data_IF_308043813621
#
_entry.id   IF_308043813621
#
_cell.length_a   1.000
_cell.length_b   1.000
_cell.length_c   1.000
_cell.angle_alpha   90.00
_cell.angle_beta   90.00
_cell.angle_gamma   90.00
#
_symmetry.space_group_name_H-M   'P 1'
#
loop_
_entity.id
_entity.type
_entity.pdbx_description
1 polymer ?
#
# COMPACT_ATOMS: atom_id res chain seq x y z
N UNK A 1 64.91 -42.28 -44.31
CA UNK A 1 64.84 -40.46 -43.88
C UNK A 1 63.79 -39.08 -44.22
N UNK A 2 63.12 -39.34 -43.05
CA UNK A 2 62.11 -38.34 -42.75
C UNK A 2 61.77 -38.63 -41.58
N UNK A 3 61.35 -37.66 -40.34
CA UNK A 3 60.57 -37.53 -39.69
C UNK A 3 58.91 -37.19 -39.43
N UNK A 4 58.07 -38.01 -38.26
CA UNK A 4 57.26 -36.67 -37.68
C UNK A 4 56.52 -37.65 -36.72
N UNK A 5 56.43 -37.28 -35.63
CA UNK A 5 55.89 -37.32 -34.49
C UNK A 5 54.27 -38.23 -34.25
N UNK A 6 53.96 -37.64 -32.83
CA UNK A 6 53.33 -39.20 -32.40
C UNK A 6 51.41 -38.68 -31.87
N UNK A 7 51.10 -39.03 -31.14
CA UNK A 7 49.93 -38.57 -30.06
C UNK A 7 48.72 -38.25 -31.04
N UNK A 8 47.59 -39.49 -30.87
CA UNK A 8 46.25 -38.84 -30.64
C UNK A 8 45.74 -39.90 -29.59
N UNK A 9 45.39 -39.37 -28.80
CA UNK A 9 43.78 -38.58 -29.26
C UNK A 9 42.83 -38.47 -27.44
N UNK A 10 42.31 -37.70 -27.54
CA UNK A 10 40.86 -37.22 -27.01
C UNK A 10 40.77 -37.13 -25.31
N UNK A 11 40.14 -35.97 -24.51
CA UNK A 11 38.55 -35.40 -24.96
C UNK A 11 38.44 -34.08 -24.22
N UNK A 12 37.73 -33.32 -24.19
CA UNK A 12 37.08 -32.23 -23.84
C UNK A 12 36.19 -32.42 -23.17
N UNK A 13 35.19 -31.78 -22.12
CA UNK A 13 35.51 -30.56 -22.00
C UNK A 13 34.84 -29.84 -20.91
N UNK A 14 34.34 -28.52 -20.69
CA UNK A 14 33.47 -27.40 -19.93
C UNK A 14 33.48 -26.84 -18.69
N UNK A 15 34.16 -25.47 -18.55
CA UNK A 15 34.36 -25.05 -17.61
C UNK A 15 32.40 -24.61 -16.87
N UNK A 16 33.04 -24.68 -15.37
CA UNK A 16 31.42 -24.06 -15.26
C UNK A 16 31.94 -22.89 -14.17
N UNK A 17 31.56 -22.24 -14.96
CA UNK A 17 31.38 -20.74 -14.27
C UNK A 17 30.28 -20.68 -13.32
N UNK A 18 30.55 -20.32 -11.83
CA UNK A 18 29.31 -20.64 -10.83
C UNK A 18 29.06 -18.97 -10.57
N UNK A 19 27.87 -18.86 -11.29
CA UNK A 19 27.81 -17.55 -11.32
C UNK A 19 26.55 -17.58 -9.60
N UNK A 20 27.15 -17.28 -8.64
CA UNK A 20 26.29 -16.91 -7.24
C UNK A 20 25.29 -15.77 -7.99
N UNK A 21 24.63 -16.19 -8.71
CA UNK A 21 23.15 -14.63 -8.52
C UNK A 21 23.02 -14.92 -6.96
N UNK A 22 23.21 -14.01 -6.36
CA UNK A 22 22.60 -13.41 -5.01
C UNK A 22 21.22 -12.66 -4.87
N UNK A 23 19.99 -13.57 -5.54
CA UNK A 23 18.74 -13.18 -5.18
C UNK A 23 18.55 -12.38 -3.81
N UNK A 24 18.27 -11.27 -4.28
CA UNK A 24 18.19 -10.20 -3.46
C UNK A 24 17.10 -10.50 -2.06
N UNK A 25 17.92 -10.77 -0.51
CA UNK A 25 16.69 -10.89 -0.14
C UNK A 25 16.75 -9.36 0.69
N UNK A 26 16.06 -8.28 0.07
CA UNK A 26 16.22 -6.78 0.39
C UNK A 26 14.15 -7.53 1.19
N UNK A 27 14.51 -7.72 2.18
CA UNK A 27 13.18 -7.85 3.52
C UNK A 27 14.11 -7.97 4.89
N UNK A 28 14.01 -6.00 5.18
CA UNK A 28 14.20 -5.60 6.40
C UNK A 28 13.54 -5.04 6.43
N UNK A 29 11.92 -4.59 6.66
CA UNK A 29 11.02 -3.84 7.05
C UNK A 29 9.50 -4.63 7.11
N UNK A 30 8.98 -5.24 6.59
CA UNK A 30 7.22 -5.73 6.83
C UNK A 30 7.25 -6.95 8.21
N UNK A 31 6.42 -6.33 8.84
CA UNK A 31 5.73 -7.19 9.61
C UNK A 31 5.33 -7.98 8.86
N UNK A 32 4.55 -9.45 9.93
CA UNK A 32 3.90 -10.86 9.38
C UNK A 32 2.82 -10.33 8.78
N UNK A 33 2.10 -8.82 9.07
CA UNK A 33 0.63 -9.00 9.06
C UNK A 33 0.31 -7.32 8.43
N UNK A 34 2.03 -6.77 7.21
CA UNK A 34 1.75 -6.20 6.60
C UNK A 34 1.11 -6.27 5.51
N UNK A 35 0.85 -4.95 5.06
CA UNK A 35 0.05 -5.65 3.57
C UNK A 35 1.39 -5.83 2.27
N UNK A 36 1.22 -6.92 1.23
CA UNK A 36 1.86 -7.50 0.43
C UNK A 36 2.49 -6.13 -0.60
N UNK A 37 3.33 -5.70 -1.01
CA UNK A 37 3.48 -4.97 -1.66
C UNK A 37 4.86 -5.42 -3.19
N UNK A 38 3.98 -4.91 -4.35
CA UNK A 38 5.18 -4.76 -5.61
C UNK A 38 6.77 -3.83 -4.97
N UNK A 39 7.75 -4.43 -5.22
CA UNK A 39 8.73 -3.45 -4.84
C UNK A 39 9.09 -2.07 -5.83
N UNK A 40 8.31 -2.18 -7.20
CA UNK A 40 8.93 -1.59 -7.82
C UNK A 40 7.28 0.15 -8.25
N UNK A 41 6.34 -0.54 -7.87
CA UNK A 41 5.10 0.41 -7.79
C UNK A 41 4.75 0.65 -6.47
N UNK A 42 5.26 -0.24 -5.25
CA UNK A 42 4.66 0.07 -4.20
C UNK A 42 3.23 -0.24 -3.99
N UNK A 43 2.23 -0.97 -5.03
CA UNK A 43 1.21 -1.26 -4.96
C UNK A 43 0.69 -2.52 -4.22
N UNK A 44 -0.55 -2.54 -3.68
CA UNK A 44 -0.70 -4.00 -3.16
C UNK A 44 -0.91 -4.95 -3.73
N UNK A 45 -0.61 -6.35 -3.92
CA UNK A 45 -0.53 -7.31 -5.20
C UNK A 45 -1.34 -8.41 -4.58
N UNK A 46 -1.44 -8.77 -2.93
CA UNK A 46 -2.16 -9.84 -2.89
C UNK A 46 -3.53 -9.42 -1.78
N UNK A 47 -4.83 -9.71 -1.65
CA UNK A 47 -5.86 -9.33 -0.76
C UNK A 47 -5.51 -10.37 0.07
N UNK A 48 -5.06 -9.35 1.40
CA UNK A 48 -5.21 -9.70 2.96
C UNK A 48 -5.50 -8.47 3.77
N UNK A 49 -5.71 -9.29 5.50
CA UNK A 49 -5.98 -8.14 6.42
C UNK A 49 -4.70 -7.65 6.23
N UNK A 50 -4.55 -6.13 6.47
CA UNK A 50 -3.44 -5.52 6.54
C UNK A 50 -3.61 -4.66 7.79
N UNK A 51 -2.05 -4.77 8.75
CA UNK A 51 -2.02 -3.47 9.65
C UNK A 51 -2.20 -2.16 8.91
N UNK A 52 -3.49 -1.54 9.81
CA UNK A 52 -3.88 -0.13 9.29
C UNK A 52 -2.34 0.55 9.48
N UNK A 53 -1.13 0.12 10.29
CA UNK A 53 0.21 1.25 9.92
C UNK A 53 0.99 0.77 9.09
N UNK A 54 0.67 -0.11 8.55
CA UNK A 54 1.21 -0.82 6.78
C UNK A 54 0.29 0.12 5.63
N UNK A 55 -0.61 0.33 5.78
CA UNK A 55 -1.48 1.09 4.87
C UNK A 55 -0.73 2.64 4.14
N UNK A 56 -1.11 2.64 2.84
CA UNK A 56 -0.22 3.59 2.34
C UNK A 56 -1.37 4.58 1.06
N UNK A 57 -1.13 6.19 0.94
CA UNK A 57 -1.93 6.27 -0.13
C UNK A 57 -2.10 5.62 -1.49
N UNK A 58 -3.03 5.52 -2.15
CA UNK A 58 -3.09 4.53 -3.40
C UNK A 58 -3.74 3.24 -2.64
N UNK A 59 -3.52 2.57 -1.95
CA UNK A 59 -4.08 1.05 -1.11
C UNK A 59 -5.62 1.39 -1.20
N UNK A 60 -6.03 0.27 -2.42
CA UNK A 60 -7.64 -0.28 -2.62
C UNK A 60 -7.88 -1.02 -1.27
N UNK A 61 -9.52 -0.74 -0.37
CA UNK A 61 -9.59 -1.50 1.04
C UNK A 61 -10.84 -1.72 0.96
N UNK A 62 -11.22 -2.59 1.74
CA UNK A 62 -12.73 -2.56 2.17
C UNK A 62 -13.20 -2.53 3.44
N UNK A 63 -13.79 -1.33 3.38
CA UNK A 63 -14.27 -0.98 5.02
C UNK A 63 -15.47 -1.58 5.56
N UNK A 64 -15.31 -2.39 6.29
CA UNK A 64 -16.45 -2.89 7.41
C UNK A 64 -17.30 -2.07 7.55
N UNK A 65 -18.93 -2.27 7.45
CA UNK A 65 -19.90 -2.12 7.84
C UNK A 65 -20.49 -1.24 8.76
N UNK A 66 -19.81 -1.72 9.85
CA UNK A 66 -19.71 -1.31 10.89
C UNK A 66 -18.75 0.38 11.25
N UNK A 67 -19.45 1.41 11.98
CA UNK A 67 -18.40 2.37 12.35
C UNK A 67 -17.31 1.67 13.66
N UNK A 68 -16.43 1.43 13.10
CA UNK A 68 -15.22 1.06 14.10
C UNK A 68 -14.34 1.89 13.79
N UNK A 69 -14.87 3.20 15.16
CA UNK A 69 -13.46 4.18 15.48
C UNK A 69 -12.15 4.01 15.83
N UNK A 70 -12.00 2.12 15.83
CA UNK A 70 -10.94 1.95 16.39
C UNK A 70 -10.58 0.48 15.83
N UNK A 71 -9.47 0.33 13.98
CA UNK A 71 -9.45 -0.85 13.69
C UNK A 71 -7.93 -0.89 13.41
N UNK A 72 -6.85 -2.23 13.85
CA UNK A 72 -6.16 -2.22 14.00
C UNK A 72 -5.58 -3.05 12.98
N UNK A 73 -6.59 -3.65 11.71
CA UNK A 73 -6.36 -4.14 10.07
C UNK A 73 -7.50 -3.79 9.53
N UNK A 74 -7.50 -3.48 8.31
CA UNK A 74 -8.51 -3.56 7.13
C UNK A 74 -7.86 -4.65 6.16
N UNK A 75 -8.83 -5.47 5.37
CA UNK A 75 -8.77 -5.93 4.16
C UNK A 75 -8.15 -4.89 3.14
N UNK A 76 -6.80 -5.33 2.35
CA UNK A 76 -6.39 -4.05 1.18
C UNK A 76 -6.27 -5.19 0.14
N UNK A 77 -5.75 -4.88 -1.10
CA UNK A 77 -6.24 -5.67 -1.99
C UNK A 77 -5.15 -5.12 -3.26
N UNK A 78 -5.21 -5.64 -4.34
CA UNK A 78 -5.00 -4.56 -5.57
C UNK A 78 -6.09 -3.98 -6.03
N UNK A 79 -6.18 -2.68 -6.70
CA UNK A 79 -7.16 -1.94 -6.75
C UNK A 79 -8.41 -2.52 -8.40
N UNK A 80 -8.07 -3.66 -8.91
CA UNK A 80 -8.51 -4.02 -9.74
C UNK A 80 -9.35 -5.18 -9.33
N UNK A 81 -9.10 -5.47 -7.98
CA UNK A 81 -10.21 -6.76 -7.30
C UNK A 81 -11.35 -5.51 -6.72
N UNK A 82 -12.44 -6.04 -6.38
CA UNK A 82 -13.40 -5.72 -5.66
C UNK A 82 -13.64 -5.27 -4.16
N UNK A 83 -13.42 -3.91 -4.47
CA UNK A 83 -13.36 -2.55 -2.82
C UNK A 83 -14.40 -1.47 -2.96
N UNK A 84 -14.14 -0.83 -2.16
CA UNK A 84 -15.08 0.06 -1.36
C UNK A 84 -14.46 1.43 -1.14
N UNK A 85 -13.64 1.55 -0.67
CA UNK A 85 -12.37 2.29 -0.25
C UNK A 85 -10.97 2.58 -1.12
N UNK A 86 -10.72 4.01 -0.94
CA UNK A 86 -9.29 4.28 -1.00
C UNK A 86 -8.42 5.28 0.12
N UNK A 87 -6.96 4.74 0.47
CA UNK A 87 -6.39 5.81 0.54
C UNK A 87 -5.88 6.97 -0.20
N UNK A 88 -6.50 8.01 0.26
CA UNK A 88 -5.83 8.88 -1.00
C UNK A 88 -5.47 10.19 -0.47
N UNK A 89 -5.04 10.04 0.53
CA UNK A 89 -3.75 11.27 0.97
C UNK A 89 -3.99 11.01 2.56
N UNK A 90 -2.47 11.35 2.75
CA UNK A 90 -1.78 11.57 4.73
C UNK A 90 -1.39 12.74 4.77
N UNK A 91 -0.91 12.48 5.98
CA UNK A 91 -0.67 13.88 6.93
C UNK A 91 0.31 13.51 8.15
N UNK A 92 1.25 13.51 8.46
CA UNK A 92 2.23 13.34 8.90
C UNK A 92 2.09 14.38 10.20
N UNK A 93 1.75 14.14 11.39
CA UNK A 93 1.39 14.74 12.99
C UNK A 93 2.59 15.18 13.39
N UNK A 94 3.01 16.46 13.77
CA UNK A 94 4.10 16.60 14.85
C UNK A 94 4.04 16.33 16.32
N UNK A 95 3.01 16.21 16.51
CA UNK A 95 2.10 15.86 18.08
C UNK A 95 0.64 15.37 17.75
N UNK A 96 -0.10 14.75 19.27
CA UNK A 96 -1.10 14.31 18.67
C UNK A 96 -2.11 15.38 19.37
N UNK A 97 -3.04 16.05 18.99
CA UNK A 97 -3.77 17.04 19.33
C UNK A 97 -4.97 16.35 19.88
N UNK A 98 -5.80 17.41 20.84
CA UNK A 98 -6.62 16.74 21.37
C UNK A 98 -7.70 16.47 20.45
N UNK A 99 -8.63 14.74 20.73
CA UNK A 99 -9.74 14.16 19.75
C UNK A 99 -10.20 15.56 18.83
N UNK A 100 -11.27 16.22 19.43
CA UNK A 100 -12.25 17.15 19.48
C UNK A 100 -11.15 18.11 18.04
N UNK A 101 -10.24 18.62 18.30
CA UNK A 101 -8.81 19.23 17.26
C UNK A 101 -8.41 18.31 16.23
N UNK A 102 -8.18 17.37 16.48
CA UNK A 102 -7.81 15.88 15.43
C UNK A 102 -8.72 15.68 14.82
N UNK A 103 -10.07 15.62 14.76
CA UNK A 103 -11.09 15.57 14.12
C UNK A 103 -11.62 16.54 13.05
N UNK A 104 -11.25 17.61 13.52
CA UNK A 104 -11.52 18.59 12.94
C UNK A 104 -10.36 19.17 12.03
N UNK A 105 -8.91 18.89 12.25
CA UNK A 105 -7.71 18.51 11.30
C UNK A 105 -8.01 17.59 10.24
N UNK A 106 -8.53 16.40 10.76
CA UNK A 106 -8.96 15.88 9.77
C UNK A 106 -9.72 15.88 8.62
N UNK A 107 -11.34 16.27 9.66
CA UNK A 107 -11.98 16.96 7.99
C UNK A 107 -11.59 17.70 7.31
N UNK A 108 -10.72 18.86 8.07
CA UNK A 108 -10.03 19.90 6.76
C UNK A 108 -9.76 19.19 6.13
N UNK A 109 -8.55 18.59 5.91
CA UNK A 109 -7.22 18.43 5.78
C UNK A 109 -7.87 17.21 4.26
N UNK A 110 -8.93 16.27 4.80
CA UNK A 110 -9.52 15.21 3.84
C UNK A 110 -10.16 15.61 2.52
N UNK A 111 -10.94 16.94 3.28
CA UNK A 111 -11.93 17.72 2.44
C UNK A 111 -11.12 18.23 1.15
N UNK A 112 -10.11 19.16 1.57
CA UNK A 112 -9.47 19.97 1.05
C UNK A 112 -8.55 18.81 -0.11
N UNK A 113 -8.31 17.52 -0.05
CA UNK A 113 -7.86 16.74 -1.02
C UNK A 113 -8.39 16.13 -1.63
N UNK A 114 -9.72 15.91 -1.27
CA UNK A 114 -10.64 15.17 -2.31
C UNK A 114 -10.91 15.38 -3.73
N UNK A 115 -10.98 16.69 -3.67
CA UNK A 115 -11.29 17.50 -5.21
C UNK A 115 -10.41 17.11 -6.44
N UNK A 116 -8.99 17.20 -5.59
CA UNK A 116 -7.50 17.03 -6.54
C UNK A 116 -7.54 15.62 -6.80
N UNK A 117 -8.17 14.49 -5.75
CA UNK A 117 -7.39 13.01 -5.94
C UNK A 117 -9.04 12.74 -6.84
N UNK A 118 -10.71 12.62 -6.57
CA UNK A 118 -11.54 12.33 -7.44
C UNK A 118 -11.70 13.30 -8.87
N UNK A 119 -11.69 14.12 -8.79
CA UNK A 119 -11.82 15.15 -9.96
C UNK A 119 -13.50 15.65 -9.83
N UNK A 120 -13.90 15.78 -9.11
CA UNK A 120 -15.39 16.01 -8.33
C UNK A 120 -14.37 17.06 -7.30
N UNK A 121 -15.93 18.37 -7.05
CA UNK A 121 -16.23 18.30 -5.75
C UNK A 121 -16.74 17.87 -5.08
N UNK A 122 -16.81 17.46 -3.57
CA UNK A 122 -17.26 16.40 -2.84
C UNK A 122 -18.95 16.60 -3.19
N UNK A 123 -19.33 17.88 -2.69
CA UNK A 123 -20.96 18.07 -3.22
C UNK A 123 -21.77 17.49 -4.28
N UNK A 124 -20.61 17.59 -5.07
CA UNK A 124 -20.88 16.62 -6.58
C UNK A 124 -20.76 14.99 -6.81
N UNK A 125 -20.17 14.83 -6.09
CA UNK A 125 -19.40 13.28 -5.76
C UNK A 125 -20.30 12.39 -4.87
N UNK A 126 -21.04 11.29 -5.24
CA UNK A 126 -21.63 10.55 -4.55
C UNK A 126 -20.42 9.72 -3.74
N UNK A 127 -19.63 9.66 -3.71
CA UNK A 127 -18.61 9.21 -2.39
C UNK A 127 -18.24 9.84 -1.62
N UNK A 128 -17.97 9.16 -0.10
CA UNK A 128 -18.22 9.85 1.42
C UNK A 128 -16.48 9.53 1.64
N UNK A 129 -16.34 10.47 2.66
CA UNK A 129 -15.01 10.62 3.05
C UNK A 129 -14.75 10.43 4.73
N UNK A 130 -14.27 9.56 5.03
CA UNK A 130 -13.66 8.91 6.22
C UNK A 130 -12.38 9.10 6.73
N UNK A 131 -12.05 9.27 7.85
CA UNK A 131 -10.25 8.77 7.94
C UNK A 131 -9.86 8.11 9.27
N UNK A 132 -8.59 7.43 9.46
CA UNK A 132 -7.43 7.06 10.23
C UNK A 132 -6.84 8.10 10.74
N UNK A 133 -6.61 8.00 12.27
CA UNK A 133 -6.30 8.60 13.09
C UNK A 133 -5.33 8.15 14.14
N UNK A 134 -4.27 8.98 14.66
CA UNK A 134 -3.39 7.84 15.91
C UNK A 134 -4.56 8.52 17.17
N UNK A 135 -4.84 7.00 17.71
CA UNK A 135 -4.94 7.06 19.04
C UNK A 135 -4.15 7.79 20.25
N UNK A 136 -4.44 8.09 21.36
CA UNK A 136 -3.06 7.73 21.99
C UNK A 136 -2.29 6.38 22.55
N UNK A 137 -2.47 5.67 22.31
CA UNK A 137 -1.82 4.13 22.73
C UNK A 137 -1.42 3.56 21.20
N UNK A 138 -1.60 3.93 20.06
CA UNK A 138 -1.26 3.83 18.72
C UNK A 138 0.09 4.64 18.73
N UNK A 139 0.04 6.21 19.12
CA UNK A 139 0.72 7.51 19.24
C UNK A 139 1.69 6.59 19.85
N UNK A 140 1.89 6.04 21.03
CA UNK A 140 2.57 5.61 22.17
C UNK A 140 3.90 4.85 21.33
N UNK A 141 3.22 4.00 20.65
CA UNK A 141 4.03 2.83 19.54
C UNK A 141 4.47 3.20 18.19
N UNK A 142 4.30 5.18 17.85
CA UNK A 142 4.99 6.06 16.99
C UNK A 142 3.91 5.86 15.55
N UNK A 143 2.67 5.93 16.00
CA UNK A 143 1.84 6.36 14.55
C UNK A 143 1.91 7.51 14.84
N UNK A 144 1.98 8.26 13.76
CA UNK A 144 1.92 9.45 14.00
C UNK A 144 1.31 10.24 12.33
N UNK A 145 0.44 9.45 11.84
CA UNK A 145 0.13 9.45 10.31
C UNK A 145 -1.68 9.84 10.39
N UNK A 146 -2.42 10.79 10.14
CA UNK A 146 -3.53 10.90 9.52
C UNK A 146 -3.60 10.47 8.20
N UNK A 147 -4.62 9.64 7.79
CA UNK A 147 -5.05 9.51 6.67
C UNK A 147 -6.56 9.52 6.02
N UNK A 148 -6.76 9.82 5.01
CA UNK A 148 -7.73 10.65 4.28
C UNK A 148 -8.36 9.08 3.77
N UNK A 149 -10.07 8.56 3.54
CA UNK A 149 -9.97 7.37 3.18
C UNK A 149 -11.44 7.84 2.05
N UNK A 150 -11.44 8.07 1.06
CA UNK A 150 -12.60 8.11 0.53
C UNK A 150 -13.35 6.52 0.04
N UNK A 151 -14.75 6.50 0.30
CA UNK A 151 -15.35 4.97 0.37
C UNK A 151 -17.00 5.21 -0.97
N UNK A 152 -16.91 4.41 -1.72
CA UNK A 152 -18.29 4.62 -2.34
C UNK A 152 -19.23 3.36 -1.51
N UNK A 153 -20.17 4.50 -1.10
CA UNK A 153 -20.96 3.73 -0.34
C UNK A 153 -22.42 2.46 -0.12
N UNK A 154 -21.89 2.43 -1.38
CA UNK A 154 -22.79 1.67 -1.91
C UNK A 154 -22.87 0.16 -2.86
N UNK A 155 -22.05 0.29 -3.67
CA UNK A 155 -20.68 -0.59 -4.66
C UNK A 155 -19.80 -0.65 -4.65
N UNK A 156 -18.99 -1.86 -4.53
CA UNK A 156 -17.80 -2.32 -5.05
C UNK A 156 -17.10 -1.81 -6.30
N UNK A 157 -16.53 -1.11 -6.72
CA UNK A 157 -15.65 -0.47 -7.67
C UNK A 157 -14.17 -1.39 -8.17
N UNK A 158 -14.23 -1.94 -9.29
CA UNK A 158 -12.77 -2.50 -9.64
C UNK A 158 -11.53 -1.82 -10.02
N UNK A 159 -11.48 -0.79 -9.64
CA UNK A 159 -10.72 0.39 -10.15
C UNK A 159 -10.36 0.96 -9.11
N UNK A 160 -9.40 2.08 -8.94
CA UNK A 160 -8.63 3.38 -8.42
C UNK A 160 -9.81 4.42 -8.29
N UNK A 161 -10.43 5.04 -6.78
CA UNK A 161 -11.32 5.67 -6.94
C UNK A 161 -10.64 7.21 -7.89
N UNK A 162 -8.98 7.36 -7.59
CA UNK A 162 -8.74 8.36 -8.46
C UNK A 162 -9.14 8.80 -9.75
N UNK A 163 -9.13 10.18 -9.96
CA UNK A 163 -10.36 10.56 -11.13
C UNK A 163 -11.22 9.79 -11.78
N UNK A 164 -11.93 9.05 -10.81
CA UNK A 164 -13.50 8.24 -10.87
C UNK A 164 -14.22 9.22 -12.08
N UNK A 165 -14.73 10.97 -11.08
CA UNK A 165 -15.44 11.36 -11.16
C UNK A 165 -16.74 11.32 -10.76
N UNK A 166 -17.21 10.93 -10.34
CA UNK A 166 -18.28 10.04 -9.64
C UNK A 166 -19.04 10.64 -8.10
#
# INVERSE_FOLDING_TARGET
>A
MRNLNPRRAALLPAGAVLALVVSGCGVLGGGADDAKRDASSGEVTESAAASVFSLEVGDCIAIPDADQMLVEQLDAMPCDQPHDAEIYAEQTLAKLPEQADLETLAGTFCLAEFEPFVGLAYEESVLEVTYLYPTEDSWAQGDDVLQCVVVHPTEDVTATLRGSAV
#
